data_IF_839082192097
#
_entry.id   IF_839082192097
#
_cell.length_a   1.000
_cell.length_b   1.000
_cell.length_c   1.000
_cell.angle_alpha   90.00
_cell.angle_beta   90.00
_cell.angle_gamma   90.00
#
_symmetry.space_group_name_H-M   'P 1'
#
loop_
_entity.id
_entity.type
_entity.pdbx_description
1 polymer ?
#
# COMPACT_ATOMS: atom_id res chain seq x y z
N UNK A 1 9.73 -7.80 21.66
CA UNK A 1 9.80 -6.42 22.24
C UNK A 1 9.67 -5.44 20.99
N UNK A 2 8.55 -4.09 21.16
CA UNK A 2 8.33 -3.60 19.96
C UNK A 2 9.34 -2.67 19.48
N UNK A 3 9.13 -2.39 18.35
CA UNK A 3 10.63 -2.00 17.08
C UNK A 3 9.69 -1.25 16.59
N UNK A 4 10.42 0.23 16.24
CA UNK A 4 10.06 0.96 14.96
C UNK A 4 10.51 -0.15 13.38
N UNK A 5 8.72 -0.18 12.53
CA UNK A 5 9.62 -0.43 11.84
C UNK A 5 9.81 0.55 10.35
N UNK A 6 9.55 1.64 10.55
CA UNK A 6 9.22 3.11 9.72
C UNK A 6 10.50 3.38 9.20
N UNK A 7 11.27 2.99 8.41
CA UNK A 7 12.34 3.34 7.89
C UNK A 7 12.99 4.78 7.55
N UNK A 8 13.37 5.94 8.01
CA UNK A 8 13.86 7.21 7.08
C UNK A 8 13.63 7.25 5.84
N UNK A 9 13.27 6.57 5.04
CA UNK A 9 13.35 6.46 4.08
C UNK A 9 11.47 6.69 3.41
N UNK A 10 11.03 5.55 4.24
CA UNK A 10 9.43 5.47 4.08
C UNK A 10 8.53 6.32 4.71
N UNK A 11 9.30 7.55 5.69
CA UNK A 11 9.06 8.49 6.16
C UNK A 11 9.15 9.50 5.47
N UNK A 12 9.74 9.65 4.76
CA UNK A 12 10.40 11.01 3.79
C UNK A 12 9.26 10.55 2.65
N UNK A 13 9.30 9.44 2.08
CA UNK A 13 7.85 9.20 0.92
C UNK A 13 6.73 9.43 1.46
N UNK A 14 6.06 8.86 3.35
CA UNK A 14 4.97 9.32 3.43
C UNK A 14 4.93 10.54 3.37
N UNK A 15 5.80 11.54 3.99
CA UNK A 15 5.35 12.85 4.02
C UNK A 15 5.66 14.01 3.09
N UNK A 16 5.93 13.39 1.85
CA UNK A 16 5.80 13.59 0.62
C UNK A 16 4.16 13.38 -0.27
N UNK A 17 3.78 12.17 -0.28
CA UNK A 17 2.71 11.92 -0.38
C UNK A 17 1.50 12.51 0.18
N UNK A 18 1.94 12.59 1.55
CA UNK A 18 1.02 13.37 2.36
C UNK A 18 0.56 15.32 2.46
N UNK A 19 2.20 15.62 1.52
CA UNK A 19 1.95 16.70 1.65
C UNK A 19 1.22 17.29 -0.49
N UNK A 20 1.62 16.18 -1.27
CA UNK A 20 1.37 15.64 -2.46
C UNK A 20 -0.95 15.49 -2.29
N UNK A 21 -1.14 15.43 -1.11
CA UNK A 21 -2.75 14.60 -1.09
C UNK A 21 -3.59 15.40 -2.22
N UNK A 22 -4.27 14.27 -3.26
CA UNK A 22 -5.35 14.71 -4.48
C UNK A 22 -6.63 14.08 -3.58
N UNK A 23 -7.72 15.13 -4.25
CA UNK A 23 -9.08 14.84 -4.40
C UNK A 23 -9.82 12.98 -4.61
N UNK A 24 -8.72 12.72 -5.73
CA UNK A 24 -8.99 11.07 -5.82
C UNK A 24 -8.20 10.27 -5.64
N UNK A 25 -7.20 10.52 -3.93
CA UNK A 25 -6.49 9.57 -3.29
C UNK A 25 -7.81 8.41 -2.72
N UNK A 26 -7.03 7.69 -1.74
CA UNK A 26 -7.47 6.80 -1.07
C UNK A 26 -7.69 7.29 0.73
N UNK A 27 -8.36 8.57 0.55
CA UNK A 27 -8.18 9.27 2.04
C UNK A 27 -9.09 9.55 2.01
N UNK A 28 -9.69 9.22 3.22
CA UNK A 28 -11.33 9.22 3.78
C UNK A 28 -11.50 11.04 4.05
N UNK A 29 -12.09 12.26 3.47
CA UNK A 29 -12.31 13.18 3.72
C UNK A 29 -13.51 13.21 4.10
N UNK A 30 -13.85 13.09 5.90
CA UNK A 30 -15.14 13.06 6.48
C UNK A 30 -16.04 14.30 6.47
N UNK A 31 -15.83 15.43 5.33
CA UNK A 31 -16.08 16.53 5.18
C UNK A 31 -16.84 16.59 3.76
N UNK A 32 -16.42 15.28 3.25
CA UNK A 32 -16.40 15.14 1.46
C UNK A 32 -17.88 14.17 1.26
N UNK A 33 -19.00 13.61 2.40
CA UNK A 33 -20.07 12.89 2.00
C UNK A 33 -20.83 13.23 1.42
N UNK A 34 -21.18 14.91 1.17
CA UNK A 34 -21.96 15.82 0.53
C UNK A 34 -21.23 16.15 -0.82
N UNK A 35 -19.64 15.63 -1.87
CA UNK A 35 -19.34 15.98 -2.87
C UNK A 35 -19.60 14.85 -3.47
N UNK A 36 -19.71 14.21 -4.80
CA UNK A 36 -19.96 13.27 -5.54
C UNK A 36 -18.75 12.88 -6.04
N UNK A 37 -18.28 11.81 -5.71
CA UNK A 37 -16.38 11.97 -6.65
C UNK A 37 -16.48 12.55 -8.27
N UNK A 38 -15.25 13.53 -8.67
CA UNK A 38 -15.75 14.30 -9.62
C UNK A 38 -14.99 13.10 -10.52
N UNK A 39 -15.96 12.77 -11.43
CA UNK A 39 -15.47 11.80 -12.64
C UNK A 39 -14.30 12.34 -13.91
N UNK A 40 -12.92 12.03 -12.53
CA UNK A 40 -11.66 12.31 -13.35
C UNK A 40 -11.26 11.19 -14.16
N UNK A 41 -10.69 11.28 -15.67
CA UNK A 41 -10.25 10.13 -16.21
C UNK A 41 -9.26 9.81 -15.49
N UNK A 42 -8.84 8.74 -15.78
CA UNK A 42 -7.12 7.96 -15.59
C UNK A 42 -6.35 9.09 -15.80
N UNK A 43 -5.97 10.26 -15.39
CA UNK A 43 -4.83 11.34 -15.64
C UNK A 43 -3.24 11.04 -15.42
N UNK A 44 -2.42 10.32 -16.87
CA UNK A 44 -1.52 9.68 -17.27
C UNK A 44 -0.95 9.62 -15.97
N UNK A 45 -0.41 8.37 -15.79
CA UNK A 45 0.12 7.86 -14.31
C UNK A 45 1.73 8.59 -14.87
N UNK A 46 1.80 9.49 -13.34
CA UNK A 46 3.12 10.20 -13.59
C UNK A 46 4.41 9.63 -13.98
N UNK A 47 5.09 10.14 -14.22
CA UNK A 47 5.97 9.74 -15.06
C UNK A 47 7.16 8.76 -13.51
N UNK A 48 8.07 7.79 -13.89
CA UNK A 48 8.78 6.96 -12.70
C UNK A 48 9.72 8.05 -11.58
N UNK A 49 10.07 9.32 -12.46
CA UNK A 49 10.91 10.15 -12.24
C UNK A 49 10.28 11.38 -11.84
N UNK A 50 9.00 11.25 -11.75
CA UNK A 50 7.80 12.77 -11.06
C UNK A 50 8.30 12.51 -9.65
N UNK A 51 8.28 14.24 -9.17
CA UNK A 51 8.36 14.57 -7.77
C UNK A 51 7.06 14.01 -6.90
N UNK A 52 5.73 13.81 -7.96
CA UNK A 52 4.73 13.57 -7.01
C UNK A 52 4.42 12.13 -7.34
N UNK A 53 5.38 10.78 -8.34
CA UNK A 53 4.98 9.36 -8.49
C UNK A 53 6.04 8.68 -7.28
N UNK A 54 5.08 8.82 -5.96
CA UNK A 54 5.07 8.10 -5.16
C UNK A 54 5.13 6.21 -5.37
N UNK A 55 6.69 5.63 -5.34
CA UNK A 55 7.26 4.70 -5.76
C UNK A 55 6.36 3.74 -4.95
N UNK A 56 5.47 2.86 -5.81
CA UNK A 56 4.47 1.60 -5.22
C UNK A 56 5.49 0.29 -4.78
N UNK A 57 5.62 -0.29 -3.83
CA UNK A 57 6.18 -1.14 -3.78
C UNK A 57 5.57 -2.47 -3.40
N UNK A 58 6.08 -3.22 -4.33
CA UNK A 58 4.80 -4.94 -4.43
C UNK A 58 5.86 -5.79 -3.59
N UNK A 59 6.33 -5.27 -2.60
CA UNK A 59 7.27 -6.15 -1.24
C UNK A 59 6.41 -7.54 -0.73
N UNK A 60 4.93 -7.26 -1.53
CA UNK A 60 4.84 -8.93 -0.49
C UNK A 60 5.59 -9.69 -1.08
N UNK A 61 5.67 -10.88 0.09
CA UNK A 61 6.69 -12.15 -0.45
C UNK A 61 5.60 -13.72 -0.10
N UNK A 62 5.71 -14.43 -0.99
CA UNK A 62 5.51 -15.83 -1.17
C UNK A 62 6.21 -16.81 -0.87
N UNK A 63 6.03 -18.05 -0.07
CA UNK A 63 7.09 -18.70 0.28
C UNK A 63 6.16 -20.18 -0.10
N UNK A 64 6.73 -20.98 -0.70
CA UNK A 64 6.01 -22.28 -0.25
C UNK A 64 7.00 -23.40 -0.08
N UNK A 65 7.12 -24.27 1.10
CA UNK A 65 8.05 -25.21 1.51
C UNK A 65 7.46 -26.42 1.05
N UNK A 66 8.44 -27.71 1.10
CA UNK A 66 7.81 -29.20 0.67
C UNK A 66 9.09 -30.06 2.28
N UNK A 67 8.79 -30.73 3.00
CA UNK A 67 9.72 -31.15 3.93
C UNK A 67 10.05 -32.53 3.70
N UNK A 68 11.14 -32.93 4.53
CA UNK A 68 11.78 -34.59 4.32
C UNK A 68 10.40 -35.79 3.88
N UNK A 69 9.70 -35.12 4.56
CA UNK A 69 8.39 -36.75 4.62
C UNK A 69 6.92 -36.39 3.31
N UNK A 70 7.33 -34.91 2.62
CA UNK A 70 6.34 -34.53 1.84
C UNK A 70 5.37 -33.77 1.72
N UNK A 71 4.92 -33.14 3.15
CA UNK A 71 4.40 -32.22 3.94
C UNK A 71 4.72 -31.01 2.96
N UNK A 72 3.80 -30.01 2.95
CA UNK A 72 3.40 -28.74 1.93
C UNK A 72 3.03 -27.82 3.19
N UNK A 73 3.89 -26.77 2.98
CA UNK A 73 3.42 -25.41 3.40
C UNK A 73 3.57 -24.39 2.71
N UNK A 74 3.42 -22.68 3.08
CA UNK A 74 3.02 -21.69 2.89
C UNK A 74 2.93 -20.69 3.35
N UNK A 75 3.38 -20.03 2.98
CA UNK A 75 3.64 -18.05 3.70
C UNK A 75 3.91 -17.16 3.46
N UNK A 76 2.50 -16.38 3.08
CA UNK A 76 2.75 -14.67 2.11
C UNK A 76 2.35 -14.05 3.60
N UNK A 77 3.59 -13.23 3.12
CA UNK A 77 3.61 -11.74 4.21
C UNK A 77 3.54 -10.39 3.56
N UNK A 78 2.97 -9.25 3.74
CA UNK A 78 3.04 -7.77 3.16
C UNK A 78 2.50 -6.80 4.17
N UNK A 79 3.27 -5.63 3.92
CA UNK A 79 2.87 -4.17 4.54
C UNK A 79 1.49 -3.93 4.14
N UNK A 80 1.01 -4.41 2.77
CA UNK A 80 0.02 -3.90 2.15
C UNK A 80 0.55 -3.24 0.90
N UNK A 81 -0.94 -2.39 0.32
CA UNK A 81 -0.48 -0.96 -0.54
C UNK A 81 -0.26 -0.06 0.27
N UNK A 82 1.24 0.75 -0.31
CA UNK A 82 1.51 2.09 -0.02
C UNK A 82 0.55 2.57 0.44
N UNK A 83 0.50 3.62 1.37
CA UNK A 83 -0.78 5.00 1.75
C UNK A 83 -2.50 3.96 1.91
N UNK A 84 -2.28 2.55 1.93
CA UNK A 84 -3.30 2.50 2.90
C UNK A 84 -4.37 3.19 3.48
N UNK A 85 -5.96 3.24 3.22
CA UNK A 85 -6.55 3.59 5.23
C UNK A 85 -6.22 2.59 5.81
N UNK A 86 -6.04 3.17 6.80
CA UNK A 86 -5.74 2.78 8.46
C UNK A 86 -6.72 1.45 8.64
N UNK A 87 -6.57 0.32 9.07
CA UNK A 87 -7.41 -0.82 8.89
C UNK A 87 -7.73 -1.81 7.91
N UNK A 88 -7.12 -1.20 6.66
CA UNK A 88 -7.15 -1.78 5.03
C UNK A 88 -6.20 -3.49 5.08
N UNK A 89 -6.80 -4.08 5.07
CA UNK A 89 -6.39 -5.66 4.79
C UNK A 89 -6.35 -6.40 3.20
N UNK A 90 -5.39 -6.69 3.32
CA UNK A 90 -5.30 -7.29 1.50
C UNK A 90 -5.54 -8.79 1.72
N UNK A 91 -4.88 -9.24 0.69
CA UNK A 91 -5.07 -10.92 0.40
C UNK A 91 -4.64 -11.73 1.43
N UNK A 92 -2.93 -11.47 1.40
CA UNK A 92 -2.19 -12.12 1.92
C UNK A 92 -2.55 -12.88 3.62
N UNK A 93 -3.09 -12.18 4.11
CA UNK A 93 -3.36 -12.78 5.33
C UNK A 93 -5.16 -13.45 5.28
N UNK A 94 -5.42 -13.48 4.12
CA UNK A 94 -6.45 -14.43 3.94
C UNK A 94 -6.84 -16.16 2.89
N UNK A 95 -7.06 -17.06 3.76
CA UNK A 95 -6.93 -18.44 3.04
C UNK A 95 -7.62 -18.46 1.80
N UNK A 96 -7.17 -18.96 0.71
CA UNK A 96 -7.99 -19.49 -0.28
C UNK A 96 -7.25 -20.13 -1.38
#
# INVERSE_FOLDING_TARGET
>A
KEQNLLTEKSRRDWLRWKACLNPSDNWLDARSDSVPPPSVPPTAEPSFDDPIHVKFTTGTINMNAVNARGDISSVTTTSGLSWKLPGRVGDSPIVG
#
